data_IF_679209485194
#
_entry.id   IF_679209485194
#
_cell.length_a   1.000
_cell.length_b   1.000
_cell.length_c   1.000
_cell.angle_alpha   90.00
_cell.angle_beta   90.00
_cell.angle_gamma   90.00
#
_symmetry.space_group_name_H-M   'P 1'
#
loop_
_entity.id
_entity.type
_entity.pdbx_description
1 polymer ?
#
# COMPACT_ATOMS: atom_id res chain seq x y z
N UNK A 1 17.99 15.70 3.68
CA UNK A 1 17.22 16.03 5.04
C UNK A 1 16.68 15.25 6.08
N UNK A 2 16.68 14.65 6.90
CA UNK A 2 15.78 14.20 7.87
C UNK A 2 14.00 14.62 7.82
N UNK A 3 13.00 13.78 7.39
CA UNK A 3 12.05 14.09 7.55
C UNK A 3 11.19 14.67 9.20
N UNK A 4 10.35 15.38 8.96
CA UNK A 4 9.85 15.83 10.06
C UNK A 4 9.25 14.65 11.29
N UNK A 5 8.76 14.78 12.21
CA UNK A 5 7.81 14.15 13.47
C UNK A 5 6.53 13.72 12.51
N UNK A 6 6.73 12.39 12.53
CA UNK A 6 4.75 12.36 11.79
C UNK A 6 3.86 12.67 12.51
N UNK A 7 2.59 13.02 12.08
CA UNK A 7 1.26 13.38 12.72
C UNK A 7 0.70 12.01 13.14
N UNK A 8 0.14 12.33 14.26
CA UNK A 8 -0.47 11.18 15.20
C UNK A 8 -1.54 11.61 15.06
N UNK A 9 -2.64 10.96 14.81
CA UNK A 9 -3.96 10.74 14.59
C UNK A 9 -4.20 9.87 16.08
N UNK A 10 -5.16 10.02 16.23
CA UNK A 10 -5.98 9.40 17.47
C UNK A 10 -7.48 9.18 17.82
N UNK A 11 -8.07 8.31 18.11
CA UNK A 11 -9.57 7.70 18.07
C UNK A 11 -9.99 7.76 19.03
N UNK A 12 -10.92 8.06 19.20
CA UNK A 12 -11.87 7.82 21.00
C UNK A 12 -11.43 7.05 21.87
N UNK A 13 -11.51 5.82 21.11
CA UNK A 13 -11.13 4.49 21.57
C UNK A 13 -9.71 3.94 21.95
N UNK A 14 -9.30 4.82 21.80
CA UNK A 14 -7.60 4.81 21.77
C UNK A 14 -6.46 4.17 20.74
N UNK A 15 -7.55 3.66 19.59
CA UNK A 15 -6.64 3.13 18.67
C UNK A 15 -6.19 4.78 17.89
N UNK A 16 -4.25 4.42 17.85
CA UNK A 16 -3.63 5.23 16.75
C UNK A 16 -2.90 5.15 15.52
N UNK A 17 -2.65 6.40 14.87
CA UNK A 17 -1.61 5.82 13.69
C UNK A 17 -0.74 7.19 13.30
N UNK A 18 0.02 6.73 12.98
CA UNK A 18 1.39 7.60 12.41
C UNK A 18 1.23 7.50 11.09
N UNK A 19 1.74 8.84 10.60
CA UNK A 19 1.97 9.17 9.03
C UNK A 19 2.79 10.43 9.00
N UNK A 20 3.74 10.16 7.64
CA UNK A 20 4.42 10.86 7.09
C UNK A 20 3.82 12.01 6.24
N UNK A 21 3.85 13.53 5.84
CA UNK A 21 3.62 14.51 5.09
C UNK A 21 4.18 13.71 4.16
N UNK A 22 5.38 13.52 3.72
CA UNK A 22 5.45 12.85 2.72
C UNK A 22 5.01 11.49 2.12
N UNK A 23 4.41 11.40 0.92
CA UNK A 23 4.33 10.13 0.39
C UNK A 23 2.69 10.31 1.28
N UNK A 24 1.76 11.19 2.06
CA UNK A 24 1.37 10.64 3.06
C UNK A 24 1.24 9.30 3.64
N UNK A 25 2.71 8.87 3.92
CA UNK A 25 2.88 7.82 4.21
C UNK A 25 2.82 7.28 5.94
N UNK A 26 1.38 6.28 5.65
CA UNK A 26 0.82 5.59 6.96
C UNK A 26 1.94 5.02 7.52
N UNK A 27 3.00 5.03 8.97
CA UNK A 27 3.87 4.32 9.32
C UNK A 27 3.70 3.03 10.53
N UNK A 28 2.79 3.60 11.25
CA UNK A 28 2.06 2.60 12.34
C UNK A 28 0.90 3.06 12.52
N UNK A 29 -0.02 1.64 12.85
CA UNK A 29 -1.43 1.85 13.24
C UNK A 29 -1.01 0.93 14.49
N UNK A 30 -2.12 1.47 15.72
CA UNK A 30 -2.31 0.32 16.67
C UNK A 30 -3.49 0.60 17.12
N UNK A 31 -3.96 -0.33 16.93
CA UNK A 31 -5.42 -1.17 17.42
C UNK A 31 -5.90 -0.39 18.50
N UNK A 32 -7.16 -0.51 19.12
CA UNK A 32 -7.60 -0.36 20.31
C UNK A 32 -7.22 -1.38 21.55
N UNK A 33 -6.89 -2.92 21.06
CA UNK A 33 -6.66 -4.04 21.55
C UNK A 33 -5.13 -3.95 21.62
N UNK A 34 -4.37 -2.74 21.61
CA UNK A 34 -3.28 -2.81 21.14
C UNK A 34 -1.89 -3.38 20.41
N UNK A 35 -2.69 -4.06 19.13
CA UNK A 35 -2.35 -4.42 18.16
C UNK A 35 -1.50 -4.07 17.13
N UNK A 36 -0.37 -4.66 16.18
CA UNK A 36 0.23 -3.16 15.46
C UNK A 36 0.93 -4.22 14.17
N UNK A 37 -0.20 -4.56 12.91
CA UNK A 37 -0.11 -5.44 12.49
C UNK A 37 0.88 -4.74 11.03
N UNK A 38 1.16 -3.48 11.26
CA UNK A 38 1.97 -3.17 10.22
C UNK A 38 3.70 -3.58 10.46
N UNK A 39 4.05 -3.30 9.17
CA UNK A 39 5.60 -4.14 9.30
C UNK A 39 6.54 -2.59 9.25
N UNK A 40 7.28 -1.93 10.11
CA UNK A 40 8.24 -1.19 9.50
C UNK A 40 9.51 -1.31 9.58
N UNK A 41 10.76 -1.49 8.70
CA UNK A 41 11.81 -1.31 8.87
C UNK A 41 12.27 -0.32 9.52
N UNK A 42 13.14 -0.56 10.51
CA UNK A 42 13.97 -0.27 11.47
C UNK A 42 15.54 0.39 10.64
N UNK A 43 15.46 -0.16 9.46
CA UNK A 43 16.65 0.76 8.40
C UNK A 43 16.65 1.63 7.60
N UNK A 44 14.97 1.84 7.60
CA UNK A 44 14.32 2.94 6.90
C UNK A 44 14.82 4.26 6.90
N UNK A 45 15.60 5.12 6.42
CA UNK A 45 16.45 5.87 5.78
C UNK A 45 15.50 7.35 6.63
N UNK A 46 14.23 7.48 6.44
CA UNK A 46 12.98 8.35 7.01
C UNK A 46 14.05 10.00 6.20
N UNK A 47 14.70 9.97 5.24
CA UNK A 47 14.97 11.01 4.63
C UNK A 47 13.85 11.77 3.43
N UNK A 48 13.80 12.51 3.26
CA UNK A 48 12.93 13.80 2.29
C UNK A 48 13.43 13.35 1.02
N UNK A 49 12.45 12.61 -0.14
CA UNK A 49 12.53 12.01 -1.20
C UNK A 49 13.12 11.06 -1.09
N UNK A 50 13.56 9.99 -0.11
CA UNK A 50 13.72 8.39 -0.19
C UNK A 50 12.50 7.90 -0.01
N UNK A 51 11.97 6.78 -0.61
CA UNK A 51 11.29 6.08 -0.01
C UNK A 51 11.18 5.30 1.70
N UNK A 52 10.20 5.07 2.40
CA UNK A 52 10.58 4.40 3.49
C UNK A 52 9.79 2.79 3.06
N UNK A 53 10.82 1.85 4.09
CA UNK A 53 10.28 0.75 4.13
C UNK A 53 9.61 0.26 4.98
N UNK A 54 8.18 -0.02 4.34
CA UNK A 54 6.84 -0.34 5.59
C UNK A 54 5.81 0.58 5.80
N UNK A 55 4.78 0.33 6.56
CA UNK A 55 3.76 1.39 6.85
C UNK A 55 3.15 0.67 5.08
N UNK A 56 2.27 1.87 4.58
CA UNK A 56 1.57 1.94 3.36
C UNK A 56 1.84 2.99 2.69
N UNK A 57 2.99 2.59 1.58
CA UNK A 57 3.52 3.38 0.64
C UNK A 57 2.18 4.00 -0.07
N UNK A 58 2.07 5.21 -0.77
CA UNK A 58 0.88 5.11 -2.22
C UNK A 58 1.90 5.05 -3.55
N UNK A 59 1.45 4.33 -4.20
CA UNK A 59 1.72 3.93 -5.42
C UNK A 59 1.04 5.14 -6.43
N UNK A 60 1.29 5.63 -7.14
CA UNK A 60 0.59 6.64 -8.79
C UNK A 60 1.95 7.44 -8.95
N UNK A 61 1.66 7.65 -10.16
CA UNK A 61 0.57 7.33 -11.15
C UNK A 61 0.84 5.90 -11.76
N UNK A 62 2.10 5.36 -11.61
CA UNK A 62 2.88 4.49 -11.96
C UNK A 62 3.00 3.00 -11.21
N UNK A 63 2.70 2.34 -11.48
CA UNK A 63 2.68 0.51 -10.64
C UNK A 63 4.16 0.33 -11.51
N UNK A 64 5.50 -0.12 -10.49
CA UNK A 64 6.52 -0.79 -10.86
C UNK A 64 7.75 0.01 -11.74
N UNK A 65 7.78 -0.57 -12.86
CA UNK A 65 8.85 0.24 -13.55
C UNK A 65 8.14 0.15 -15.01
N UNK A 66 6.48 0.01 -14.91
CA UNK A 66 5.80 -0.38 -16.05
C UNK A 66 5.30 1.07 -16.96
N UNK A 67 6.37 2.04 -17.37
CA UNK A 67 5.92 3.09 -18.08
C UNK A 67 7.26 4.08 -17.67
N UNK A 68 6.90 5.47 -18.05
CA UNK A 68 8.64 6.62 -18.22
C UNK A 68 8.68 7.02 -16.58
N UNK A 69 8.17 7.14 -16.13
CA UNK A 69 8.44 7.46 -14.32
C UNK A 69 9.25 6.18 -13.94
N UNK A 70 10.10 6.82 -13.17
CA UNK A 70 10.66 6.17 -11.94
C UNK A 70 9.80 5.31 -11.09
N UNK A 71 10.25 4.14 -10.38
CA UNK A 71 9.82 2.87 -10.07
C UNK A 71 8.70 3.13 -8.77
N UNK A 72 7.06 2.94 -9.56
CA UNK A 72 5.78 3.84 -8.55
C UNK A 72 6.16 4.61 -8.50
N UNK A 73 6.46 5.69 -9.56
CA UNK A 73 5.71 6.84 -9.19
C UNK A 73 6.54 8.05 -8.45
N UNK A 74 5.87 9.27 -8.43
CA UNK A 74 6.34 10.08 -7.45
C UNK A 74 5.55 10.37 -6.20
N UNK A 75 4.18 9.53 -5.81
CA UNK A 75 3.51 10.00 -5.14
C UNK A 75 3.83 9.43 -3.47
N UNK A 76 4.65 8.68 -3.64
CA UNK A 76 5.39 7.84 -2.10
C UNK A 76 6.42 8.68 -1.33
N UNK A 77 6.83 9.67 -2.23
CA UNK A 77 7.91 10.54 -1.87
C UNK A 77 8.03 12.08 -2.20
N UNK A 78 6.57 12.44 -2.74
CA UNK A 78 6.28 14.17 -2.58
C UNK A 78 5.51 14.21 -1.48
N UNK A 79 5.70 15.47 -1.48
CA UNK A 79 5.03 16.25 0.17
C UNK A 79 2.99 16.34 -0.38
N UNK A 80 2.63 15.72 0.49
CA UNK A 80 1.52 16.11 0.69
C UNK A 80 0.42 16.74 2.04
N UNK A 81 -0.45 17.66 1.50
CA UNK A 81 -0.63 18.71 2.54
C UNK A 81 -1.70 18.12 3.61
N UNK A 82 -1.88 18.10 4.49
CA UNK A 82 -2.69 17.46 5.56
C UNK A 82 -3.89 18.79 5.48
N UNK A 83 -5.21 18.03 5.32
CA UNK A 83 -6.28 18.25 5.48
C UNK A 83 -6.84 19.05 7.09
N UNK A 84 -7.89 19.73 7.33
CA UNK A 84 -8.26 20.05 8.40
C UNK A 84 -9.44 18.69 9.04
N UNK A 85 -8.68 18.05 10.03
CA UNK A 85 -9.35 16.75 10.34
C UNK A 85 -11.16 17.17 10.59
N UNK A 86 -11.96 15.59 10.48
CA UNK A 86 -13.32 16.22 10.92
C UNK A 86 -14.32 15.58 11.72
N UNK A 87 -12.94 14.43 12.45
CA UNK A 87 -13.64 13.57 14.12
C UNK A 87 -12.75 13.10 14.16
N UNK A 88 -12.71 12.59 15.09
CA UNK A 88 -11.34 11.95 15.87
C UNK A 88 -11.38 10.43 15.19
N UNK A 89 -10.07 9.88 14.99
CA UNK A 89 -9.98 8.61 14.25
C UNK A 89 -9.48 9.10 12.77
N UNK A 90 -10.04 10.04 12.17
CA UNK A 90 -10.35 10.24 10.85
C UNK A 90 -8.91 11.27 10.67
N UNK A 91 -8.61 11.61 9.11
CA UNK A 91 -7.49 12.52 8.57
C UNK A 91 -7.37 12.29 7.10
N UNK A 92 -7.11 13.14 6.83
CA UNK A 92 -6.73 13.46 5.14
C UNK A 92 -5.83 14.35 4.74
N UNK A 93 -5.20 13.66 3.63
CA UNK A 93 -3.65 14.25 2.67
C UNK A 93 -4.32 14.14 1.58
N UNK A 94 -4.07 15.38 1.05
CA UNK A 94 -3.61 16.04 -0.95
C UNK A 94 -2.59 16.11 -1.43
N UNK A 95 -2.76 15.87 -2.57
CA UNK A 95 -1.34 16.11 -3.64
C UNK A 95 -2.17 16.31 -4.50
N UNK A 96 -1.50 17.85 -5.29
CA UNK A 96 -2.22 18.11 -6.29
C UNK A 96 -0.34 18.50 -7.37
N UNK A 97 -0.66 18.41 -8.73
CA UNK A 97 0.20 18.61 -9.91
C UNK A 97 1.04 19.91 -9.27
N UNK A 98 2.01 19.93 -9.71
CA UNK A 98 2.85 21.12 -10.00
C UNK A 98 3.59 20.87 -10.84
N UNK A 99 4.61 22.51 -11.25
CA UNK A 99 5.89 22.36 -12.50
C UNK A 99 6.40 20.66 -12.34
N UNK A 100 6.91 20.47 -11.33
CA UNK A 100 7.70 19.34 -10.87
C UNK A 100 7.34 17.92 -11.30
N UNK A 101 5.72 17.54 -11.07
CA UNK A 101 4.92 16.71 -11.75
C UNK A 101 4.56 16.42 -12.62
N UNK A 102 3.84 17.97 -13.34
CA UNK A 102 3.91 17.92 -14.58
C UNK A 102 4.98 17.76 -16.04
N UNK A 103 6.39 17.97 -15.20
CA UNK A 103 7.23 17.72 -16.01
C UNK A 103 7.67 16.62 -16.52
N UNK A 104 7.39 15.84 -15.21
CA UNK A 104 7.49 13.98 -15.46
C UNK A 104 6.18 13.82 -15.72
N UNK A 105 5.00 14.24 -15.61
CA UNK A 105 3.43 13.64 -16.11
C UNK A 105 2.63 14.18 -16.20
N UNK A 106 2.12 15.19 -17.85
CA UNK A 106 2.06 16.03 -18.12
C UNK A 106 0.13 16.36 -17.87
N UNK A 107 0.17 16.13 -16.46
CA UNK A 107 -1.50 16.01 -16.21
C UNK A 107 -1.45 16.90 -15.03
N UNK A 108 -2.89 17.72 -14.97
CA UNK A 108 -3.57 17.92 -13.75
C UNK A 108 -4.19 17.12 -13.00
N UNK A 109 -3.62 16.80 -11.74
CA UNK A 109 -4.84 15.71 -11.25
C UNK A 109 -4.99 16.67 -9.92
N UNK A 110 -5.62 15.74 -8.65
CA UNK A 110 -5.99 16.05 -7.18
C UNK A 110 -5.87 14.44 -6.89
N UNK A 111 -4.75 14.38 -5.77
CA UNK A 111 -4.93 12.73 -4.69
C UNK A 111 -5.36 13.08 -3.48
N UNK A 112 -6.53 12.32 -3.34
CA UNK A 112 -6.64 12.69 -1.73
C UNK A 112 -6.48 11.20 -0.98
N UNK A 113 -5.86 11.00 0.43
CA UNK A 113 -5.65 9.96 0.90
C UNK A 113 -6.21 10.03 2.38
N UNK A 114 -7.18 9.14 2.02
CA UNK A 114 -8.10 9.45 3.92
C UNK A 114 -8.06 8.45 4.90
N UNK A 115 -7.37 8.75 5.89
CA UNK A 115 -7.23 7.57 7.00
C UNK A 115 -8.61 7.39 8.47
N UNK A 116 -9.05 6.36 8.26
CA UNK A 116 -10.11 6.10 9.28
C UNK A 116 -9.40 5.11 10.15
N UNK A 117 -9.66 5.23 11.10
CA UNK A 117 -9.31 4.35 12.72
C UNK A 117 -10.35 3.84 13.66
N UNK A 118 -10.34 3.06 13.92
CA UNK A 118 -11.52 3.08 15.42
C UNK A 118 -11.41 1.44 15.60
N UNK A 119 -10.96 0.92 16.82
CA UNK A 119 -11.62 -0.28 17.11
C UNK A 119 -10.29 -1.26 16.43
N UNK A 120 -10.82 -2.53 16.30
CA UNK A 120 -9.86 -3.19 15.51
C UNK A 120 -9.90 -3.13 13.87
N UNK A 121 -10.19 -1.67 13.52
CA UNK A 121 -10.21 -1.46 11.54
C UNK A 121 -9.19 -0.26 11.84
N UNK A 122 -8.44 -0.83 10.22
CA UNK A 122 -7.88 0.21 9.94
C UNK A 122 -8.35 1.05 8.48
N UNK A 123 -8.93 1.65 8.02
CA UNK A 123 -9.75 2.17 6.08
C UNK A 123 -8.43 3.03 5.83
N UNK A 124 -8.28 2.97 4.74
CA UNK A 124 -7.06 3.64 3.65
C UNK A 124 -7.91 3.91 2.54
N UNK A 125 -8.35 4.82 2.08
CA UNK A 125 -9.00 5.54 0.42
C UNK A 125 -7.86 6.29 0.15
N UNK A 126 -7.91 6.30 -1.37
CA UNK A 126 -7.19 6.84 -2.28
C UNK A 126 -7.98 7.19 -3.32
N UNK A 127 -8.16 8.55 -3.33
CA UNK A 127 -9.56 9.23 -4.37
C UNK A 127 -7.94 10.21 -5.16
N UNK A 128 -8.49 9.80 -6.51
CA UNK A 128 -7.63 10.47 -7.90
C UNK A 128 -8.91 11.30 -8.48
N UNK A 129 -8.84 12.72 -8.69
CA UNK A 129 -9.58 13.40 -9.88
C UNK A 129 -8.86 14.20 -10.34
N UNK A 130 -9.26 14.47 -11.94
CA UNK A 130 -8.97 14.93 -12.99
C UNK A 130 -9.37 16.37 -13.43
N UNK A 131 -9.04 17.39 -12.37
CA UNK A 131 -9.76 18.58 -13.03
C UNK A 131 -9.38 18.96 -13.98
N UNK A 132 -8.02 18.47 -15.36
CA UNK A 132 -7.44 18.92 -16.48
C UNK A 132 -8.71 18.74 -17.24
N UNK A 133 -8.34 19.24 -19.08
CA UNK A 133 -9.62 18.73 -19.82
C UNK A 133 -8.59 18.15 -20.73
N UNK A 134 -7.45 17.01 -20.74
CA UNK A 134 -7.34 15.98 -21.04
C UNK A 134 -7.77 14.84 -20.53
N UNK A 135 -8.03 13.76 -21.00
CA UNK A 135 -8.31 12.37 -20.03
C UNK A 135 -6.24 12.12 -19.82
N UNK A 136 -6.19 11.57 -18.06
CA UNK A 136 -5.48 10.98 -17.76
C UNK A 136 -5.67 9.09 -17.05
N UNK A 137 -4.05 8.72 -17.71
CA UNK A 137 -4.44 7.33 -17.32
C UNK A 137 -3.49 7.03 -16.51
N UNK A 138 -3.56 6.19 -15.77
CA UNK A 138 -2.55 5.89 -14.27
C UNK A 138 -2.98 4.34 -13.79
N UNK A 139 -1.70 3.86 -12.99
CA UNK A 139 -1.82 2.45 -12.23
C UNK A 139 -1.81 3.45 -10.52
N UNK A 140 -2.32 2.17 -9.65
CA UNK A 140 -2.27 2.76 -8.55
C UNK A 140 -2.04 1.75 -7.73
N UNK A 141 -1.19 1.57 -6.42
CA UNK A 141 -1.77 0.70 -5.47
C UNK A 141 -1.88 1.07 -3.93
N UNK A 142 -2.05 0.49 -2.95
CA UNK A 142 -1.75 0.90 -1.65
C UNK A 142 -0.70 -0.40 -1.00
N UNK A 143 0.36 0.08 -0.93
CA UNK A 143 1.50 -1.05 -1.05
C UNK A 143 1.94 -1.49 0.54
N UNK A 144 1.00 -1.86 1.20
CA UNK A 144 0.78 -2.40 2.38
C UNK A 144 1.61 -3.49 2.80
N UNK A 145 1.86 -3.09 4.41
CA UNK A 145 3.50 -4.28 4.38
C UNK A 145 2.63 -4.39 5.74
N UNK A 146 2.17 -5.65 5.90
CA UNK A 146 1.96 -6.68 7.23
C UNK A 146 2.90 -6.98 8.07
N UNK A 147 2.92 -7.06 9.18
CA UNK A 147 3.93 -7.97 9.96
C UNK A 147 3.32 -8.99 10.32
N UNK A 148 4.38 -10.20 9.97
CA UNK A 148 4.00 -11.76 10.44
C UNK A 148 5.28 -11.99 11.52
N UNK A 149 4.60 -12.92 12.67
CA UNK A 149 5.49 -12.88 13.72
C UNK A 149 6.76 -14.13 12.73
N UNK A 150 6.18 -15.02 12.05
CA UNK A 150 7.32 -15.84 10.82
C UNK A 150 6.21 -16.07 9.17
N UNK A 151 7.29 -15.39 8.26
CA UNK A 151 6.08 -15.87 6.96
C UNK A 151 6.52 -17.46 6.65
N UNK A 152 7.09 -18.13 7.34
CA UNK A 152 7.29 -19.71 7.01
C UNK A 152 5.94 -20.40 7.53
N UNK A 153 5.03 -19.45 8.94
CA UNK A 153 3.83 -19.97 9.25
C UNK A 153 2.85 -19.13 8.71
N UNK A 154 2.66 -18.04 7.96
CA UNK A 154 1.66 -17.09 7.26
C UNK A 154 0.80 -17.83 6.59
N UNK A 155 -0.02 -17.80 6.27
CA UNK A 155 -1.09 -18.62 4.64
C UNK A 155 -1.91 -17.42 4.87
N UNK A 156 -1.74 -16.90 3.20
CA UNK A 156 -2.69 -16.13 2.74
C UNK A 156 -3.86 -16.93 1.91
N UNK A 157 -5.19 -16.50 2.30
CA UNK A 157 -6.28 -17.21 1.59
C UNK A 157 -7.25 -16.21 0.86
N UNK A 158 -7.88 -16.44 0.13
CA UNK A 158 -8.73 -16.26 -0.62
C UNK A 158 -8.53 -16.12 -2.41
N UNK A 159 -7.14 -16.88 -2.49
CA UNK A 159 -6.58 -16.16 -4.01
C UNK A 159 -6.22 -17.30 -5.00
N UNK A 160 -7.30 -18.14 -4.40
CA UNK A 160 -7.07 -19.45 -5.17
C UNK A 160 -8.17 -19.47 -6.51
N UNK A 161 -7.54 -19.71 -7.47
CA UNK A 161 -8.06 -20.30 -9.35
C UNK A 161 -7.71 -18.35 -9.43
N UNK A 162 -7.65 -17.42 -9.03
CA UNK A 162 -7.02 -15.98 -9.40
C UNK A 162 -5.78 -16.78 -10.38
N UNK A 163 -5.81 -16.28 -11.37
CA UNK A 163 -4.66 -15.50 -11.95
C UNK A 163 -3.89 -14.49 -11.48
N UNK A 164 -2.34 -14.68 -12.30
CA UNK A 164 -1.53 -13.66 -11.22
C UNK A 164 -0.16 -14.38 -12.50
N UNK A 165 0.54 -12.74 -13.01
CA UNK A 165 1.49 -12.63 -13.25
C UNK A 165 2.82 -12.93 -11.99
N UNK A 166 3.69 -13.56 -12.21
CA UNK A 166 4.92 -14.07 -11.25
C UNK A 166 5.93 -13.00 -11.71
N UNK A 167 6.44 -11.81 -11.41
CA UNK A 167 7.59 -10.92 -11.94
C UNK A 167 8.98 -11.32 -10.89
N UNK A 168 8.61 -12.31 -10.18
CA UNK A 168 9.56 -13.18 -9.50
C UNK A 168 10.65 -14.22 -10.75
N UNK A 169 9.86 -14.88 -11.61
CA UNK A 169 9.67 -15.80 -12.53
C UNK A 169 9.72 -15.09 -13.68
N UNK A 170 10.04 -14.06 -14.13
CA UNK A 170 10.44 -13.48 -15.50
C UNK A 170 8.46 -12.98 -16.12
N UNK A 171 7.67 -12.74 -15.13
CA UNK A 171 6.26 -12.14 -15.61
C UNK A 171 5.55 -13.67 -16.56
N UNK A 172 5.65 -14.78 -16.02
CA UNK A 172 4.90 -15.61 -16.46
C UNK A 172 3.49 -15.54 -15.66
N UNK A 173 2.66 -15.50 -16.58
CA UNK A 173 1.24 -15.70 -16.44
C UNK A 173 0.68 -17.36 -15.53
N UNK A 174 0.03 -17.50 -14.76
CA UNK A 174 -0.42 -18.93 -13.64
C UNK A 174 -1.31 -18.37 -13.68
N UNK A 175 -2.18 -19.31 -12.56
CA UNK A 175 -3.63 -19.54 -12.28
C UNK A 175 -2.85 -20.12 -10.58
N UNK A 176 -3.50 -19.57 -9.53
CA UNK A 176 -2.86 -20.03 -8.16
C UNK A 176 -3.92 -21.48 -8.15
N UNK A 177 -3.26 -22.20 -7.30
CA UNK A 177 -3.63 -23.44 -7.34
C UNK A 177 -4.13 -24.02 -5.91
N UNK A 178 -3.74 -23.58 -5.01
CA UNK A 178 -3.44 -23.97 -4.33
C UNK A 178 -4.92 -22.85 -3.05
N UNK A 179 -5.98 -23.78 -2.32
CA UNK A 179 -6.70 -23.07 -1.42
C UNK A 179 -5.85 -22.16 -0.26
N UNK A 180 -4.33 -21.94 0.26
CA UNK A 180 -4.30 -20.89 0.01
C UNK A 180 -2.66 -20.49 0.64
N UNK A 181 -1.86 -19.49 0.46
CA UNK A 181 -0.87 -18.98 -0.62
C UNK A 181 0.25 -19.21 0.87
N UNK A 182 1.24 -20.56 0.73
CA UNK A 182 2.26 -20.16 1.48
C UNK A 182 3.32 -19.23 0.47
N UNK A 183 4.25 -18.96 1.80
CA UNK A 183 5.44 -17.98 1.22
C UNK A 183 6.53 -18.52 1.37
N UNK A 184 6.99 -18.93 0.02
CA UNK A 184 8.14 -19.88 -0.15
C UNK A 184 9.21 -19.33 -0.82
N UNK A 185 10.49 -18.54 -0.49
CA UNK A 185 11.48 -17.88 -0.71
C UNK A 185 10.68 -16.56 -1.65
N UNK A 186 11.65 -15.92 -2.85
CA UNK A 186 10.89 -14.72 -3.24
C UNK A 186 9.15 -14.97 -3.88
N UNK A 187 9.30 -14.21 -3.52
CA UNK A 187 7.30 -14.31 -4.32
C UNK A 187 6.61 -12.71 -4.41
N UNK A 188 6.91 -12.30 -5.66
CA UNK A 188 6.05 -11.23 -6.58
C UNK A 188 5.39 -11.52 -7.49
N UNK A 189 3.91 -11.43 -7.16
CA UNK A 189 3.07 -11.82 -7.87
C UNK A 189 2.22 -10.99 -7.91
N UNK A 190 1.24 -10.02 -8.98
CA UNK A 190 0.39 -9.76 -9.29
C UNK A 190 -1.28 -10.46 -9.54
N UNK A 191 -1.77 -10.49 -9.08
CA UNK A 191 -3.25 -11.19 -8.93
C UNK A 191 -4.41 -10.47 -9.73
N UNK A 192 -5.19 -10.80 -10.74
CA UNK A 192 -5.98 -9.97 -11.43
C UNK A 192 -7.29 -10.25 -10.93
N UNK A 193 -7.90 -9.24 -10.97
CA UNK A 193 -9.92 -9.32 -10.89
C UNK A 193 -10.09 -10.36 -9.67
N UNK A 194 -9.16 -10.16 -8.31
CA UNK A 194 -9.43 -10.80 -7.18
C UNK A 194 -10.61 -10.07 -6.28
N UNK A 195 -10.95 -11.47 -5.41
CA UNK A 195 -12.09 -10.91 -4.22
C UNK A 195 -11.71 -9.86 -3.84
N UNK A 196 -12.92 -9.33 -3.44
CA UNK A 196 -13.35 -7.84 -2.46
C UNK A 196 -12.52 -8.44 -1.01
N UNK A 197 -12.35 -9.85 -0.98
CA UNK A 197 -11.90 -10.17 1.00
C UNK A 197 -10.64 -10.92 0.76
N UNK A 198 -9.65 -10.83 1.77
CA UNK A 198 -8.74 -12.02 2.16
C UNK A 198 -8.35 -12.25 3.45
N UNK A 199 -8.12 -13.04 3.93
CA UNK A 199 -7.44 -13.35 5.20
C UNK A 199 -6.13 -13.74 4.75
N UNK A 200 -4.91 -13.45 6.06
CA UNK A 200 -4.09 -13.64 6.63
C UNK A 200 -4.01 -14.07 7.61
N UNK A 201 -3.43 -15.40 7.43
CA UNK A 201 -3.30 -16.15 9.07
C UNK A 201 -2.22 -16.29 9.65
N UNK A 202 -1.86 -16.49 10.64
CA UNK A 202 -0.57 -17.59 11.28
C UNK A 202 -1.01 -17.39 12.84
N UNK A 203 -0.31 -18.73 13.24
CA UNK A 203 -0.15 -19.00 14.73
C UNK A 203 -1.01 -17.83 16.15
N UNK A 204 -2.10 -18.14 16.43
CA UNK A 204 -2.74 -17.14 17.18
C UNK A 204 -3.32 -15.80 17.08
N UNK A 205 -3.38 -15.66 15.30
CA UNK A 205 -3.98 -14.23 14.85
C UNK A 205 -4.30 -14.18 13.19
N UNK A 206 -4.93 -13.49 13.20
CA UNK A 206 -5.51 -13.79 11.49
C UNK A 206 -5.71 -12.00 11.73
N UNK A 207 -5.61 -11.87 10.47
CA UNK A 207 -5.82 -10.17 9.66
C UNK A 207 -7.25 -10.31 8.17
N UNK A 208 -7.94 -10.11 8.59
CA UNK A 208 -9.07 -9.86 7.47
C UNK A 208 -8.64 -8.81 6.20
N UNK A 209 -8.61 -8.44 5.25
CA UNK A 209 -7.99 -7.31 4.16
C UNK A 209 -9.10 -7.20 2.91
N UNK A 210 -9.94 -6.17 3.02
CA UNK A 210 -11.27 -5.42 2.23
C UNK A 210 -10.73 -5.17 1.41
N UNK A 211 -10.81 -5.07 0.18
CA UNK A 211 -10.71 -3.91 -0.93
C UNK A 211 -11.78 -3.60 -1.64
N UNK A 212 -12.27 -2.24 -2.61
CA UNK A 212 -13.08 -1.54 -2.97
C UNK A 212 -12.09 -0.94 -4.02
N UNK A 213 -12.77 -0.66 -5.18
CA UNK A 213 -12.08 0.29 -6.22
C UNK A 213 -10.83 -0.29 -7.07
N UNK A 214 -10.09 -1.13 -6.18
CA UNK A 214 -9.11 -1.59 -6.26
C UNK A 214 -9.01 -3.12 -6.93
N UNK A 215 -8.95 -3.55 -8.46
CA UNK A 215 -9.58 -4.94 -8.80
C UNK A 215 -7.86 -5.82 -8.85
N UNK A 216 -7.06 -5.93 -8.54
CA UNK A 216 -6.00 -6.19 -8.08
C UNK A 216 -5.52 -6.45 -6.83
N UNK A 217 -4.58 -7.84 -6.71
CA UNK A 217 -3.90 -7.65 -5.45
C UNK A 217 -2.41 -7.83 -5.84
N UNK A 218 -1.45 -7.35 -5.24
CA UNK A 218 -0.34 -7.37 -5.08
C UNK A 218 0.29 -8.46 -4.21
N UNK A 219 1.02 -9.73 -4.03
CA UNK A 219 1.63 -10.21 -3.20
C UNK A 219 3.53 -9.93 -3.34
N UNK A 220 3.85 -9.68 -2.32
CA UNK A 220 5.68 -9.38 -2.24
C UNK A 220 6.20 -9.78 -1.40
N UNK A 221 7.25 -10.38 -1.34
CA UNK A 221 8.20 -11.04 0.02
C UNK A 221 9.27 -10.75 -0.98
N UNK A 222 10.11 -10.71 -0.09
CA UNK A 222 11.87 -10.05 -0.61
C UNK A 222 12.05 -11.50 -0.88
N UNK A 223 11.54 -12.81 -0.20
CA UNK A 223 12.89 -13.80 0.40
C UNK A 223 13.88 -13.39 1.06
N UNK A 224 14.95 -14.52 1.24
CA UNK A 224 16.24 -14.11 1.97
C UNK A 224 17.45 -13.81 1.06
N UNK A 225 17.39 -13.90 -0.07
CA UNK A 225 18.57 -13.93 -0.94
C UNK A 225 18.24 -12.16 -1.23
N UNK A 226 17.60 -11.61 -2.19
CA UNK A 226 16.70 -10.08 -2.35
C UNK A 226 16.64 -9.47 -0.75
N UNK A 227 16.33 -10.48 0.38
CA UNK A 227 15.95 -9.48 1.51
C UNK A 227 17.38 -8.74 1.76
N UNK A 228 18.39 -9.66 1.87
CA UNK A 228 19.56 -9.61 3.03
C UNK A 228 20.58 -8.19 1.68
N UNK A 229 19.97 -8.47 0.25
CA UNK A 229 20.59 -7.13 -0.86
C UNK A 229 19.70 -5.92 -0.60
N UNK A 230 18.65 -6.04 0.38
CA UNK A 230 17.86 -4.35 0.64
C UNK A 230 18.72 -3.85 1.72
N UNK A 231 19.60 -2.44 1.42
CA UNK A 231 19.93 -2.03 2.38
C UNK A 231 19.13 -1.27 3.26
N UNK A 232 17.99 -1.27 3.26
CA UNK A 232 17.13 -0.30 3.55
C UNK A 232 15.81 -1.48 4.49
N UNK A 233 16.21 -2.53 4.73
CA UNK A 233 15.83 -3.86 5.09
C UNK A 233 16.82 -4.21 6.32
N UNK A 234 16.43 -4.89 7.49
CA UNK A 234 16.82 -5.27 8.48
C UNK A 234 17.25 -6.75 8.57
N UNK A 235 18.52 -7.45 9.26
CA UNK A 235 19.10 -8.67 8.57
C UNK A 235 17.63 -9.57 8.70
N UNK A 236 17.52 -10.71 7.96
CA UNK A 236 15.95 -11.50 8.85
C UNK A 236 14.34 -10.66 8.16
N UNK A 237 14.66 -9.61 8.15
CA UNK A 237 13.71 -8.64 8.09
C UNK A 237 12.44 -9.70 6.78
N UNK A 238 12.41 -9.98 5.98
CA UNK A 238 12.08 -10.55 5.03
C UNK A 238 11.37 -11.73 5.03
N UNK A 239 11.69 -12.20 6.73
CA UNK A 239 10.59 -13.56 7.51
C UNK A 239 9.54 -12.51 8.20
N UNK A 240 9.37 -11.39 8.24
CA UNK A 240 9.04 -10.34 8.87
C UNK A 240 8.13 -9.62 8.60
N UNK A 241 7.97 -9.84 7.04
CA UNK A 241 6.66 -9.27 6.21
C UNK A 241 6.06 -9.81 5.90
N UNK A 242 4.93 -9.53 5.29
CA UNK A 242 4.06 -9.72 3.49
C UNK A 242 3.54 -8.78 3.32
N UNK A 243 4.27 -8.08 1.93
CA UNK A 243 3.47 -7.44 1.25
C UNK A 243 1.94 -7.66 0.49
N UNK A 244 0.58 -7.30 0.79
CA UNK A 244 -0.60 -7.64 0.33
C UNK A 244 -1.17 -6.12 0.04
N UNK A 245 -0.96 -5.75 -1.10
CA UNK A 245 -1.14 -4.72 -1.98
C UNK A 245 -2.89 -4.58 -2.76
N UNK A 246 -3.78 -3.76 -2.23
CA UNK A 246 -5.05 -3.14 -2.78
C UNK A 246 -4.06 -2.37 -4.45
N UNK A 247 -4.27 -2.92 -5.53
CA UNK A 247 -3.97 -2.49 -6.90
C UNK A 247 -5.07 -2.55 -7.75
N UNK A 248 -4.68 -1.56 -8.81
CA UNK A 248 -5.12 -1.48 -9.96
C UNK A 248 -3.82 -1.21 -10.98
N UNK A 249 -3.22 -2.60 -11.65
CA UNK A 249 -2.68 -2.25 -12.45
C UNK A 249 -2.71 -3.52 -13.99
N UNK A 250 -3.48 -4.61 -13.82
CA UNK A 250 -3.68 -5.31 -14.96
C UNK A 250 -4.35 -4.21 -15.99
N UNK A 251 -5.71 -3.56 -15.82
CA UNK A 251 -6.37 -2.47 -16.40
C UNK A 251 -6.38 -0.92 -15.42
N UNK A 252 -5.73 -0.46 -16.16
CA UNK A 252 -4.89 1.09 -15.73
C UNK A 252 -5.91 1.94 -15.79
N UNK A 253 -6.78 2.77 -14.85
CA UNK A 253 -8.06 3.68 -14.80
C UNK A 253 -7.41 4.46 -15.75
N UNK A 254 -8.65 4.59 -16.44
CA UNK A 254 -8.79 5.98 -17.33
C UNK A 254 -9.93 6.89 -17.07
N UNK A 255 -9.36 8.40 -16.62
CA UNK A 255 -10.66 9.52 -16.21
C UNK A 255 -10.24 10.54 -17.41
N UNK A 256 -12.28 10.69 -17.47
CA UNK A 256 -12.46 11.62 -18.53
C UNK A 256 -12.06 12.76 -17.82
N UNK A 257 -11.74 14.17 -18.89
CA UNK A 257 -12.36 15.54 -17.70
C UNK A 257 -12.79 15.57 -16.42
N UNK A 258 -13.10 16.14 -15.30
CA UNK A 258 -14.09 15.90 -14.44
C UNK A 258 -13.84 14.63 -13.66
N UNK A 259 -13.98 13.67 -13.90
CA UNK A 259 -13.88 12.36 -13.39
C UNK A 259 -13.29 12.22 -12.19
N UNK A 260 -13.74 11.45 -11.41
CA UNK A 260 -13.18 10.72 -10.29
C UNK A 260 -13.36 8.84 -10.12
N UNK A 261 -11.72 8.37 -9.64
CA UNK A 261 -11.54 7.32 -9.22
C UNK A 261 -11.67 7.23 -7.55
N UNK A 262 -11.82 6.42 -7.04
CA UNK A 262 -11.00 6.22 -5.72
C UNK A 262 -10.93 4.49 -5.68
N UNK A 263 -10.61 3.91 -4.72
CA UNK A 263 -9.92 2.55 -4.27
C UNK A 263 -9.69 2.59 -2.48
N UNK A 264 -9.82 1.77 -2.17
CA UNK A 264 -9.25 1.66 -0.64
C UNK A 264 -9.24 0.23 -0.12
N UNK A 265 -8.27 0.49 0.88
CA UNK A 265 -7.77 -1.51 1.28
C UNK A 265 -8.48 -0.88 3.14
N UNK A 266 -9.00 -1.98 3.45
CA UNK A 266 -9.66 -2.29 5.05
C UNK A 266 -8.65 -3.70 5.84
N UNK A 267 -8.32 -3.10 6.73
CA UNK A 267 -7.88 -3.81 7.61
C UNK A 267 -8.34 -4.29 8.69
N UNK A 268 -8.71 -5.46 8.98
CA UNK A 268 -9.53 -6.22 10.57
C UNK A 268 -8.89 -6.67 11.42
N UNK A 269 -8.68 -6.39 12.34
CA UNK A 269 -7.94 -7.68 13.15
C UNK A 269 -9.23 -8.56 13.53
N UNK A 270 -8.57 -10.04 13.61
CA UNK A 270 -9.64 -10.89 14.38
C UNK A 270 -10.48 -11.35 13.37
N UNK A 271 -10.79 -10.84 12.48
CA UNK A 271 -11.64 -11.15 11.35
C UNK A 271 -11.48 -12.36 11.07
#
# INVERSE_FOLDING_TARGET
MTLPVPDTIRAADGAEAQIYAQGAHLIRWRSASGAEPLFLSQRSAFTAGTAIRGGVPVIFPQFAAEGPLAKHGFARTAVWQRQPDTEPGAACWQLRDSAATRAAWPHAFLCELRLRIGGERLDVALSVHNPGNQALRFTAALHTYLRVDDIGAARLHGLQQHRYRDSAHGGIERVEADESLAIVGEVDRIYFDTPAALRLSQPGSALRIEQQGFCDTVVWNPGPAKGAALADLEQDGDRHLLCVEAAVVGRPVSLAPGAHWQGSQTLIIGG
#
